data_IF_734855175761
#
_entry.id   IF_734855175761
#
_cell.length_a   1.000
_cell.length_b   1.000
_cell.length_c   1.000
_cell.angle_alpha   90.00
_cell.angle_beta   90.00
_cell.angle_gamma   90.00
#
_symmetry.space_group_name_H-M   'P 1'
#
loop_
_entity.id
_entity.type
_entity.pdbx_description
1 polymer ?
#
# COMPACT_ATOMS: atom_id res chain seq x y z
N UNK A 1 -33.14 -4.83 -5.21
CA UNK A 1 -31.66 -5.09 -5.68
C UNK A 1 -31.79 -3.24 -5.99
N UNK A 2 -30.69 -3.32 -5.56
CA UNK A 2 -29.76 -1.28 -6.03
C UNK A 2 -29.78 -1.97 -7.61
N UNK A 3 -30.41 -0.80 -8.29
CA UNK A 3 -29.86 -0.23 -9.24
C UNK A 3 -28.35 -0.07 -9.65
N UNK A 4 -27.52 -1.09 -10.27
CA UNK A 4 -26.16 -0.85 -10.63
C UNK A 4 -25.66 0.77 -11.28
N UNK A 5 -26.71 1.59 -11.88
CA UNK A 5 -26.54 2.38 -12.16
C UNK A 5 -26.76 3.90 -11.31
N UNK A 6 -27.32 3.43 -10.37
CA UNK A 6 -27.61 4.36 -9.48
C UNK A 6 -26.68 5.02 -8.47
N UNK A 7 -26.77 6.65 -8.52
CA UNK A 7 -25.70 7.00 -7.04
C UNK A 7 -25.35 6.58 -6.30
N UNK A 8 -26.60 5.78 -5.75
CA UNK A 8 -26.83 5.28 -4.20
C UNK A 8 -25.67 4.13 -4.34
N UNK A 9 -25.82 3.16 -5.65
CA UNK A 9 -24.98 2.04 -6.10
C UNK A 9 -23.58 2.25 -6.07
N UNK A 10 -22.91 3.90 -6.88
CA UNK A 10 -21.78 4.36 -6.48
C UNK A 10 -21.42 4.59 -5.40
N UNK A 11 -21.95 5.33 -4.17
CA UNK A 11 -21.82 5.14 -2.87
C UNK A 11 -21.49 3.99 -2.18
N UNK A 12 -22.00 3.08 -2.42
CA UNK A 12 -21.55 1.64 -1.70
C UNK A 12 -20.43 1.01 -2.80
N UNK A 13 -20.37 1.81 -3.92
CA UNK A 13 -18.73 1.24 -3.93
C UNK A 13 -17.56 2.03 -3.67
N UNK A 14 -17.69 3.20 -3.43
CA UNK A 14 -16.76 3.66 -2.85
C UNK A 14 -16.69 3.72 -1.70
N UNK A 15 -17.77 3.52 -0.53
CA UNK A 15 -17.67 2.62 0.69
C UNK A 15 -16.85 1.29 0.57
N UNK A 16 -17.34 0.81 -0.28
CA UNK A 16 -16.28 -0.72 -0.05
C UNK A 16 -14.85 -0.59 -0.42
N UNK A 17 -14.55 0.44 -1.36
CA UNK A 17 -13.13 0.93 -1.98
C UNK A 17 -12.40 1.13 -0.55
N UNK A 18 -13.16 2.25 0.22
CA UNK A 18 -12.73 2.57 1.81
C UNK A 18 -12.94 1.62 2.59
N UNK A 19 -13.76 0.60 2.33
CA UNK A 19 -13.34 -0.34 3.65
C UNK A 19 -11.52 -1.32 3.09
N UNK A 20 -11.79 -1.82 1.77
CA UNK A 20 -10.48 -2.12 1.29
C UNK A 20 -9.06 -1.18 1.89
N UNK A 21 -9.51 -0.11 1.60
CA UNK A 21 -8.12 1.26 2.04
C UNK A 21 -7.75 0.64 3.59
N UNK A 22 -9.16 1.10 4.13
CA UNK A 22 -8.99 0.78 5.77
C UNK A 22 -7.83 -0.49 6.09
N UNK A 23 -8.82 -1.76 5.25
CA UNK A 23 -8.22 -3.07 5.56
C UNK A 23 -6.61 -3.36 4.98
N UNK A 24 -6.36 -2.91 4.33
CA UNK A 24 -5.18 -2.29 3.82
C UNK A 24 -3.99 -2.11 4.59
N UNK A 25 -4.39 -0.14 4.81
CA UNK A 25 -3.65 0.32 5.98
C UNK A 25 -3.50 -0.51 7.41
N UNK A 26 -4.62 -0.96 8.11
CA UNK A 26 -4.81 -1.87 9.08
C UNK A 26 -3.38 -3.38 8.72
N UNK A 27 -3.21 -4.15 7.36
CA UNK A 27 -2.11 -5.17 7.16
C UNK A 27 -0.68 -4.36 7.31
N UNK A 28 -0.89 -3.24 6.62
CA UNK A 28 0.17 -3.01 5.83
C UNK A 28 1.07 -2.05 6.79
N UNK A 29 0.25 -1.89 7.93
CA UNK A 29 1.17 -1.03 9.24
C UNK A 29 2.44 -1.78 9.69
N UNK A 30 2.29 -3.18 9.15
CA UNK A 30 3.08 -3.95 10.22
C UNK A 30 4.62 -3.44 9.28
N UNK A 31 4.18 -3.49 7.73
CA UNK A 31 5.54 -3.55 6.97
C UNK A 31 5.93 -1.64 6.89
N UNK A 32 5.34 -0.90 7.39
CA UNK A 32 6.39 0.09 7.99
C UNK A 32 6.59 0.47 9.28
N UNK A 33 6.07 -0.43 10.15
CA UNK A 33 7.05 -0.19 12.10
C UNK A 33 7.63 -1.41 12.10
N UNK A 34 7.34 -2.92 11.49
CA UNK A 34 7.72 -4.18 12.46
C UNK A 34 8.92 -3.99 12.58
N UNK A 35 9.82 -3.45 12.00
CA UNK A 35 11.67 -3.07 11.63
C UNK A 35 11.63 -1.96 13.32
N UNK A 36 11.26 -1.03 13.50
CA UNK A 36 11.29 0.04 14.70
C UNK A 36 10.46 -0.90 16.06
N UNK A 37 9.41 -1.28 15.60
CA UNK A 37 9.32 -2.09 17.17
C UNK A 37 9.51 -3.09 17.17
N UNK A 38 10.57 -4.10 16.74
CA UNK A 38 11.35 -5.09 17.04
C UNK A 38 12.68 -4.81 17.38
N UNK A 39 13.00 -4.09 16.98
CA UNK A 39 14.30 -3.36 17.50
C UNK A 39 14.51 -2.44 18.58
N UNK A 40 12.91 -2.05 19.53
CA UNK A 40 12.51 -1.82 20.58
C UNK A 40 13.28 -0.29 20.69
N UNK A 41 13.13 0.55 19.30
CA UNK A 41 13.49 1.51 19.34
C UNK A 41 12.35 3.02 19.65
N UNK A 42 11.45 2.24 18.82
CA UNK A 42 9.89 2.93 19.41
C UNK A 42 8.99 1.91 20.08
N UNK A 43 8.51 2.52 20.74
CA UNK A 43 7.02 2.14 21.76
C UNK A 43 6.29 1.65 20.56
N UNK A 44 5.22 0.96 20.20
CA UNK A 44 4.51 0.20 19.17
C UNK A 44 3.53 1.69 18.91
N UNK A 45 2.70 2.29 19.92
CA UNK A 45 1.84 2.97 19.98
C UNK A 45 2.27 4.55 19.30
N UNK A 46 3.50 4.92 19.61
CA UNK A 46 4.22 5.95 18.58
C UNK A 46 4.79 6.14 17.61
N UNK A 47 5.02 4.55 17.44
CA UNK A 47 4.97 3.77 15.99
C UNK A 47 3.86 3.89 14.83
N UNK A 48 2.98 3.60 15.27
CA UNK A 48 2.02 3.58 14.58
C UNK A 48 1.45 5.05 14.55
N UNK A 49 1.22 5.78 15.62
CA UNK A 49 1.30 7.43 15.32
C UNK A 49 1.95 8.07 14.32
N UNK A 50 3.31 7.67 14.15
CA UNK A 50 4.05 8.35 13.15
C UNK A 50 3.53 8.05 11.61
N UNK A 51 3.35 6.29 11.63
CA UNK A 51 3.38 5.75 10.43
C UNK A 51 1.84 6.17 9.98
N UNK A 52 0.64 6.31 10.79
CA UNK A 52 -0.33 6.99 10.24
C UNK A 52 -0.05 8.55 9.33
N UNK A 53 0.18 9.41 10.35
CA UNK A 53 0.97 10.61 9.80
C UNK A 53 1.94 10.52 8.91
N UNK A 54 2.69 9.49 8.76
CA UNK A 54 3.60 9.52 7.13
C UNK A 54 3.11 8.48 6.00
N UNK A 55 2.06 8.23 6.52
CA UNK A 55 0.85 7.07 5.50
C UNK A 55 0.21 8.78 4.73
N UNK A 56 -0.45 9.39 5.73
CA UNK A 56 -1.22 10.93 4.90
C UNK A 56 -0.45 11.35 4.56
N UNK A 57 0.78 12.18 4.67
CA UNK A 57 1.50 12.79 3.59
C UNK A 57 2.08 12.27 2.60
N UNK A 58 2.07 10.79 2.45
CA UNK A 58 2.28 10.12 1.25
C UNK A 58 1.84 10.27 0.17
N UNK A 59 0.35 9.74 0.96
CA UNK A 59 -0.91 9.42 -0.33
C UNK A 59 -1.20 10.89 -0.80
N UNK A 60 -1.46 12.02 0.06
CA UNK A 60 -1.33 13.54 -0.84
C UNK A 60 -0.36 14.01 -1.51
N UNK A 61 0.97 13.46 -1.55
CA UNK A 61 2.09 13.40 -2.35
C UNK A 61 1.96 13.32 -3.67
N UNK A 62 1.06 12.71 -4.47
CA UNK A 62 0.96 12.24 -6.08
C UNK A 62 0.14 11.42 -6.60
N UNK A 63 -0.32 11.54 -7.92
CA UNK A 63 -1.28 10.51 -7.92
C UNK A 63 -1.05 9.49 -9.16
N UNK A 64 0.21 9.67 -9.35
CA UNK A 64 1.21 8.50 -10.85
C UNK A 64 0.21 6.87 -10.56
N UNK A 65 0.32 6.48 -9.17
CA UNK A 65 0.19 5.49 -8.96
C UNK A 65 -1.67 5.20 -8.90
N UNK A 66 -2.34 6.02 -8.74
CA UNK A 66 -3.94 6.41 -9.06
C UNK A 66 -4.15 6.28 -10.71
N UNK A 67 -3.29 6.75 -10.76
CA UNK A 67 -3.34 6.47 -12.70
C UNK A 67 -3.62 5.50 -12.74
N UNK A 68 -2.14 4.61 -12.97
CA UNK A 68 -1.39 3.45 -13.38
C UNK A 68 -2.68 2.17 -12.91
N UNK A 69 -2.99 1.93 -11.68
CA UNK A 69 -3.83 1.16 -11.26
C UNK A 69 -5.44 1.55 -11.69
N UNK A 70 -6.12 2.70 -12.07
CA UNK A 70 -7.63 3.03 -12.53
C UNK A 70 -7.57 3.19 -13.83
N UNK A 71 -6.52 3.06 -15.17
CA UNK A 71 -6.49 2.75 -16.40
C UNK A 71 -5.44 2.07 -16.86
N UNK A 72 -4.83 1.40 -16.33
CA UNK A 72 -3.67 0.67 -16.30
C UNK A 72 -3.92 -0.89 -15.90
N UNK A 73 -4.83 -1.15 -15.65
CA UNK A 73 -5.35 -3.04 -15.10
C UNK A 73 -6.50 -2.92 -16.70
N UNK A 74 -7.61 -2.96 -16.37
CA UNK A 74 -8.67 -2.94 -17.78
C UNK A 74 -9.18 -1.62 -18.60
N UNK A 75 -9.38 -1.63 -19.28
CA UNK A 75 -10.08 -0.58 -20.48
C UNK A 75 -11.77 0.19 -19.57
N UNK A 76 -11.50 1.18 -19.04
CA UNK A 76 -13.18 1.63 -18.49
C UNK A 76 -14.11 1.98 -19.57
N UNK A 77 -13.36 2.02 -20.91
CA UNK A 77 -15.15 2.05 -21.31
C UNK A 77 -15.45 0.27 -21.82
N UNK A 78 -14.71 -0.38 -21.21
CA UNK A 78 -15.36 -1.84 -21.62
C UNK A 78 -15.62 -2.76 -20.24
N UNK A 79 -15.85 -1.40 -19.48
CA UNK A 79 -16.22 -2.07 -17.81
C UNK A 79 -17.17 -1.51 -17.32
N UNK A 80 -18.53 -1.88 -16.45
CA UNK A 80 -19.38 -0.95 -15.55
C UNK A 80 -18.89 -0.80 -14.17
N UNK A 81 -19.95 -0.21 -13.65
CA UNK A 81 -19.60 0.32 -11.70
C UNK A 81 -19.93 -1.01 -11.15
N UNK A 82 -20.57 -2.43 -12.06
CA UNK A 82 -21.20 -4.14 -11.38
C UNK A 82 -20.01 -4.41 -11.36
N UNK A 83 -18.80 -4.29 -12.39
CA UNK A 83 -17.69 -5.16 -12.44
C UNK A 83 -16.28 -4.13 -11.76
N UNK A 84 -16.13 -2.95 -11.57
CA UNK A 84 -15.75 -2.38 -10.37
C UNK A 84 -15.96 -2.64 -8.35
N UNK A 85 -16.98 -3.06 -8.79
CA UNK A 85 -17.89 -3.28 -7.32
C UNK A 85 -17.31 -4.62 -6.97
N UNK A 86 -17.14 -5.32 -7.81
CA UNK A 86 -17.37 -7.03 -8.03
C UNK A 86 -15.49 -7.23 -7.96
N UNK A 87 -14.80 -6.48 -8.52
CA UNK A 87 -12.97 -6.69 -8.32
C UNK A 87 -12.74 -6.04 -6.90
N UNK A 88 -13.28 -4.61 -6.45
CA UNK A 88 -12.86 -4.47 -5.33
C UNK A 88 -13.47 -4.80 -3.94
N UNK A 89 -14.83 -5.43 -4.11
CA UNK A 89 -15.34 -6.71 -2.86
C UNK A 89 -14.09 -7.80 -2.67
N UNK A 90 -13.94 -8.20 -3.87
CA UNK A 90 -13.44 -9.50 -3.79
C UNK A 90 -12.17 -9.47 -3.28
N UNK A 91 -11.42 -8.08 -4.02
CA UNK A 91 -9.87 -7.44 -3.00
C UNK A 91 -10.15 -7.43 -0.99
N UNK A 92 -11.04 -6.60 -1.35
CA UNK A 92 -11.41 -6.35 0.40
C UNK A 92 -11.83 -7.30 1.33
N UNK A 93 -12.66 -8.47 0.58
CA UNK A 93 -12.95 -9.44 1.73
C UNK A 93 -11.44 -10.43 1.64
N UNK A 94 -10.60 -10.47 0.95
CA UNK A 94 -9.30 -11.38 0.80
C UNK A 94 -8.47 -10.50 1.69
N UNK A 95 -8.12 -9.41 1.64
CA UNK A 95 -7.22 -8.95 2.74
C UNK A 95 -7.65 -8.65 3.75
N UNK A 96 -8.97 -8.30 3.85
CA UNK A 96 -9.78 -8.40 5.46
C UNK A 96 -9.53 -9.73 6.35
N UNK A 97 -9.27 -10.69 5.48
CA UNK A 97 -9.80 -12.22 6.11
C UNK A 97 -8.06 -12.28 6.17
N UNK A 98 -7.34 -12.06 5.36
CA UNK A 98 -5.86 -12.16 5.28
C UNK A 98 -5.40 -11.91 6.89
N UNK A 99 -6.12 -10.07 6.79
CA UNK A 99 -5.20 -9.47 8.18
C UNK A 99 -5.98 -9.74 9.42
N UNK A 100 -7.10 -10.42 9.39
CA UNK A 100 -7.95 -11.21 10.79
C UNK A 100 -7.09 -12.48 11.50
N UNK A 101 -6.15 -13.12 10.18
CA UNK A 101 -6.06 -13.98 10.37
C UNK A 101 -4.02 -14.28 10.49
N UNK A 102 -4.20 -12.53 10.89
CA UNK A 102 -2.11 -12.20 10.87
C UNK A 102 -1.48 -12.51 9.19
N UNK A 103 -1.79 -12.99 8.13
CA UNK A 103 -1.08 -13.18 6.99
C UNK A 103 -0.77 -12.00 6.73
N UNK A 104 0.64 -11.39 6.16
CA UNK A 104 1.13 -10.37 5.53
C UNK A 104 0.84 -10.59 3.83
N UNK A 105 -0.11 -9.91 3.42
CA UNK A 105 -1.04 -10.52 1.94
C UNK A 105 -0.38 -8.77 1.24
N UNK A 106 -0.46 -9.00 -0.06
CA UNK A 106 -0.76 -7.88 -0.51
C UNK A 106 -1.67 -7.29 -1.55
N UNK A 107 -2.06 -5.86 -1.15
CA UNK A 107 -3.39 -5.18 -1.47
C UNK A 107 -2.96 -5.21 -3.08
N UNK A 108 -2.09 -4.67 -3.35
CA UNK A 108 -1.94 -4.58 -5.34
C UNK A 108 -2.23 -5.96 -5.87
N UNK A 109 -1.84 -6.59 -5.34
CA UNK A 109 -1.95 -8.23 -6.13
C UNK A 109 -3.45 -8.61 -5.91
N UNK A 110 -4.42 -8.24 -4.91
CA UNK A 110 -5.14 -8.36 -4.31
C UNK A 110 -6.73 -7.63 -5.18
N UNK A 111 -6.06 -5.92 -5.32
CA UNK A 111 -6.74 -5.57 -6.23
C UNK A 111 -6.67 -5.63 -7.73
N UNK A 112 -5.65 -5.69 -7.88
CA UNK A 112 -5.23 -6.01 -9.57
C UNK A 112 -5.87 -7.36 -10.26
N UNK A 113 -5.76 -8.35 -9.45
CA UNK A 113 -6.45 -9.68 -9.98
C UNK A 113 -8.12 -9.40 -9.64
N UNK A 114 -8.42 -8.70 -8.60
CA UNK A 114 -9.99 -8.63 -8.73
C UNK A 114 -10.54 -7.54 -9.56
N UNK A 115 -9.98 -6.76 -10.10
CA UNK A 115 -10.06 -6.20 -10.88
C UNK A 115 -10.15 -6.52 -12.96
N UNK A 116 -9.34 -7.05 -12.78
CA UNK A 116 -8.84 -7.62 -14.16
C UNK A 116 -9.88 -9.19 -14.14
N UNK A 117 -10.24 -9.90 -13.14
CA UNK A 117 -10.39 -10.56 -12.80
C UNK A 117 -12.02 -10.84 -13.26
N UNK A 118 -12.91 -9.47 -12.82
CA UNK A 118 -14.44 -9.03 -13.02
C UNK A 118 -14.32 -8.62 -14.48
N UNK A 119 -13.23 -8.04 -15.01
CA UNK A 119 -13.20 -7.35 -16.13
C UNK A 119 -13.00 -8.41 -16.94
N UNK A 120 -12.18 -9.76 -16.84
CA UNK A 120 -12.16 -10.70 -18.16
C UNK A 120 -13.78 -11.33 -17.84
N UNK A 121 -14.45 -11.59 -16.73
CA UNK A 121 -15.74 -12.25 -16.83
C UNK A 121 -16.81 -11.19 -17.23
N UNK A 122 -16.82 -9.79 -17.30
CA UNK A 122 -17.74 -9.27 -18.35
C UNK A 122 -17.65 -9.16 -19.33
N UNK A 123 -16.03 -8.91 -20.03
CA UNK A 123 -15.87 -8.47 -21.13
C UNK A 123 -15.03 -9.57 -22.34
N UNK A 124 -14.07 -10.49 -21.59
CA UNK A 124 -13.36 -11.50 -22.04
C UNK A 124 -11.73 -10.41 -21.59
N UNK A 125 -11.08 -11.36 -22.00
CA UNK A 125 -9.47 -10.71 -22.22
C UNK A 125 -8.84 -9.51 -22.88
N UNK A 126 -10.23 -9.30 -24.13
CA UNK A 126 -9.98 -8.06 -24.48
C UNK A 126 -9.90 -6.92 -23.55
N UNK A 127 -10.41 -6.85 -22.83
CA UNK A 127 -10.49 -5.49 -21.93
C UNK A 127 -9.13 -5.38 -21.36
N UNK A 128 -8.24 -6.45 -21.11
CA UNK A 128 -7.20 -6.14 -20.48
C UNK A 128 -6.31 -4.88 -21.12
N UNK A 129 -5.79 -3.74 -20.10
CA UNK A 129 -4.45 -2.99 -21.12
C UNK A 129 -3.39 -3.45 -20.68
N UNK A 130 -2.89 -4.32 -21.66
CA UNK A 130 -1.57 -5.33 -21.33
C UNK A 130 -0.22 -4.46 -21.33
N UNK A 131 -0.36 -2.96 -22.00
CA UNK A 131 0.43 -2.41 -21.86
C UNK A 131 0.80 -1.37 -20.22
N UNK A 132 -0.20 -1.21 -19.28
CA UNK A 132 -0.28 -0.76 -17.91
C UNK A 132 0.03 -2.35 -17.15
N UNK A 133 -0.80 -3.37 -17.44
CA UNK A 133 -0.46 -4.55 -16.51
C UNK A 133 1.11 -4.99 -16.48
N UNK A 134 1.68 -4.82 -17.69
CA UNK A 134 3.06 -5.16 -18.04
C UNK A 134 3.66 -4.03 -17.38
N UNK A 135 3.56 -3.09 -17.33
CA UNK A 135 4.57 -2.16 -16.28
C UNK A 135 4.39 -1.86 -14.38
N UNK A 136 3.31 -2.69 -14.43
CA UNK A 136 2.56 -3.40 -13.42
C UNK A 136 3.25 -4.17 -12.19
N UNK A 137 3.27 -5.71 -13.73
CA UNK A 137 4.15 -6.93 -13.16
C UNK A 137 5.06 -6.70 -13.49
N UNK A 138 6.09 -5.69 -14.25
CA UNK A 138 7.65 -5.51 -13.87
C UNK A 138 8.02 -4.86 -12.39
N UNK A 139 7.54 -3.59 -12.06
CA UNK A 139 7.52 -2.90 -10.85
C UNK A 139 7.44 -4.10 -9.96
N UNK A 140 6.63 -5.07 -9.47
CA UNK A 140 6.36 -6.11 -9.05
C UNK A 140 7.15 -7.01 -8.59
N UNK A 141 7.39 -7.45 -9.71
CA UNK A 141 8.63 -8.48 -10.07
C UNK A 141 10.30 -8.21 -9.71
N UNK A 142 10.66 -6.80 -10.07
CA UNK A 142 11.56 -6.24 -9.89
C UNK A 142 12.12 -5.11 -8.75
N UNK A 143 10.79 -4.94 -7.89
CA UNK A 143 10.92 -4.20 -6.62
C UNK A 143 11.35 -4.72 -5.25
N UNK A 144 11.32 -6.56 -5.42
CA UNK A 144 11.96 -7.15 -4.26
C UNK A 144 13.21 -7.58 -4.04
N UNK A 145 13.69 -7.67 -5.61
CA UNK A 145 15.24 -7.88 -6.04
C UNK A 145 15.76 -6.31 -5.80
N UNK A 146 15.41 -5.62 -6.06
CA UNK A 146 15.53 -4.13 -5.91
C UNK A 146 15.69 -3.72 -4.64
N UNK A 147 15.06 -4.08 -3.53
CA UNK A 147 14.61 -3.81 -1.76
C UNK A 147 16.11 -4.74 -1.42
N UNK A 148 16.33 -6.08 -1.75
CA UNK A 148 17.17 -6.76 -1.15
C UNK A 148 18.26 -6.53 -2.18
N UNK A 149 18.76 -6.61 -2.80
CA UNK A 149 20.10 -5.52 -3.49
C UNK A 149 20.53 -4.39 -2.68
N UNK A 150 19.69 -3.01 -2.93
CA UNK A 150 19.82 -2.32 -2.15
C UNK A 150 20.18 -2.45 -0.43
N UNK A 151 19.13 -3.19 0.28
CA UNK A 151 19.41 -3.44 1.50
C UNK A 151 21.07 -4.13 1.91
N UNK A 152 21.17 -5.06 0.62
CA UNK A 152 22.32 -5.88 1.04
C UNK A 152 23.89 -5.24 0.70
N UNK A 153 23.70 -4.10 0.01
CA UNK A 153 24.67 -2.81 -0.56
C UNK A 153 24.85 -1.82 0.33
N UNK A 154 23.47 -1.21 0.89
CA UNK A 154 23.70 -0.55 1.94
C UNK A 154 24.55 -1.31 3.48
N UNK A 155 23.66 -2.67 3.83
CA UNK A 155 24.56 -3.10 4.97
C UNK A 155 26.04 -3.62 4.63
N UNK A 156 26.26 -3.57 3.57
CA UNK A 156 27.78 -3.92 3.74
C UNK A 156 28.53 -2.39 3.54
N UNK A 157 27.77 -1.54 3.01
CA UNK A 157 28.55 0.18 2.89
C UNK A 157 28.75 -0.15 4.63
N UNK A 158 27.49 -0.08 5.50
CA UNK A 158 27.94 0.09 6.97
C UNK A 158 29.05 -0.63 7.78
N UNK A 159 29.11 -2.04 6.81
CA UNK A 159 30.12 -2.90 7.53
C UNK A 159 31.11 -2.23 7.72
N UNK A 160 31.57 -1.61 6.45
CA UNK A 160 32.99 -1.66 5.69
C UNK A 160 33.29 0.27 6.80
N UNK A 161 32.64 0.95 6.77
CA UNK A 161 32.37 2.22 7.59
C UNK A 161 32.32 2.17 9.32
N UNK A 162 31.24 1.47 9.82
CA UNK A 162 31.61 1.03 11.20
C UNK A 162 32.69 -0.40 11.14
N UNK A 163 33.17 -0.76 10.41
CA UNK A 163 34.29 -2.12 10.99
C UNK A 163 34.99 -2.27 12.32
N UNK A 164 35.05 -1.19 12.37
CA UNK A 164 36.74 -0.41 13.72
C UNK A 164 35.47 0.07 15.16
N UNK A 165 33.86 -0.14 14.53
CA UNK A 165 33.40 0.84 15.86
C UNK A 165 32.77 -0.46 16.85
N UNK A 166 32.67 0.10 18.26
CA UNK A 166 31.96 -0.72 19.01
C UNK A 166 30.65 -1.13 18.72
N UNK A 167 29.81 -2.42 19.15
CA UNK A 167 28.70 -2.45 19.10
C UNK A 167 27.58 -1.66 19.93
N UNK A 168 28.26 -1.19 20.65
CA UNK A 168 27.57 0.16 21.18
C UNK A 168 27.45 1.28 20.81
N UNK A 169 28.69 1.58 19.91
CA UNK A 169 28.44 3.32 19.27
C UNK A 169 27.48 2.54 17.83
N UNK A 170 27.50 1.73 17.35
CA UNK A 170 26.63 1.59 16.12
C UNK A 170 25.06 1.05 16.82
N UNK A 171 25.07 0.75 17.56
CA UNK A 171 23.49 0.67 18.04
C UNK A 171 23.11 2.21 18.51
N UNK A 172 23.80 3.07 19.19
CA UNK A 172 23.54 4.52 19.81
C UNK A 172 23.01 5.29 18.17
N UNK A 173 24.22 4.92 16.95
CA UNK A 173 23.40 5.88 16.27
C UNK A 173 22.59 5.74 15.36
N UNK A 174 22.56 3.91 15.40
CA UNK A 174 21.52 3.69 14.08
C UNK A 174 19.81 3.26 14.65
N UNK A 175 19.81 3.54 16.05
CA UNK A 175 18.62 3.35 17.06
C UNK A 175 17.86 5.11 16.57
N UNK A 176 19.12 6.02 16.37
CA UNK A 176 18.44 7.20 15.86
C UNK A 176 18.14 7.43 14.55
N UNK A 177 18.82 6.98 13.50
CA UNK A 177 18.62 6.91 12.28
C UNK A 177 17.36 6.31 11.80
N UNK A 178 17.36 5.14 12.22
CA UNK A 178 16.24 4.22 12.26
C UNK A 178 14.67 5.08 12.62
N UNK A 179 14.67 5.78 13.25
CA UNK A 179 13.44 6.71 13.01
C UNK A 179 13.18 7.35 12.20
N UNK A 180 14.05 7.84 11.76
CA UNK A 180 13.90 8.63 10.16
C UNK A 180 14.04 7.45 9.39
N UNK A 181 14.09 6.44 8.69
CA UNK A 181 14.11 5.62 8.22
C UNK A 181 12.80 4.92 7.82
N UNK A 182 12.11 4.57 9.20
CA UNK A 182 10.88 3.89 9.41
C UNK A 182 10.03 4.84 9.18
N UNK A 183 9.94 6.53 8.94
CA UNK A 183 8.86 7.62 8.60
C UNK A 183 9.15 7.71 7.14
N UNK A 184 10.29 7.68 6.68
CA UNK A 184 10.53 7.24 5.32
C UNK A 184 10.05 6.32 4.40
N UNK A 185 10.05 5.18 4.75
CA UNK A 185 9.28 4.04 4.38
C UNK A 185 8.15 4.07 4.71
N UNK A 186 7.17 4.77 6.21
CA UNK A 186 6.09 4.76 6.02
C UNK A 186 5.11 5.82 4.93
N UNK A 187 6.21 6.91 4.96
CA UNK A 187 5.20 8.10 3.98
C UNK A 187 5.94 7.55 2.18
N UNK A 188 6.82 6.48 2.52
CA UNK A 188 6.66 5.66 0.75
C UNK A 188 5.89 5.07 0.41
N UNK A 189 5.04 4.62 1.34
CA UNK A 189 4.23 3.12 2.03
C UNK A 189 3.22 3.90 1.19
N UNK A 190 2.71 5.26 1.78
CA UNK A 190 1.54 5.76 1.75
C UNK A 190 0.90 6.59 0.43
N UNK A 191 2.42 6.97 -0.37
CA UNK A 191 2.61 7.47 -1.77
C UNK A 191 2.02 6.58 -2.78
N UNK A 192 2.47 5.04 -2.44
CA UNK A 192 2.01 4.26 -3.32
C UNK A 192 0.39 3.48 -3.14
N UNK A 193 0.50 3.28 -1.96
CA UNK A 193 -0.87 2.25 -1.20
C UNK A 193 -1.78 3.11 -1.44
N UNK A 194 -2.03 4.10 -0.28
CA UNK A 194 -3.67 4.65 -0.93
C UNK A 194 -3.75 5.41 -2.36
N UNK A 195 -2.90 5.38 -3.08
CA UNK A 195 -3.37 5.92 -4.21
C UNK A 195 -4.01 4.75 -5.23
N UNK A 196 -4.13 3.43 -4.46
CA UNK A 196 -4.80 2.53 -5.67
C UNK A 196 -6.18 2.46 -5.24
N UNK A 197 -6.54 2.82 -3.98
CA UNK A 197 -8.07 3.31 -3.84
C UNK A 197 -8.41 4.38 -4.32
N UNK A 198 -7.25 5.60 -4.76
CA UNK A 198 -7.51 6.36 -5.41
C UNK A 198 -8.16 6.16 -6.61
N UNK A 199 -7.41 5.74 -7.22
CA UNK A 199 -7.59 5.25 -8.41
C UNK A 199 -8.76 4.33 -9.12
N UNK A 200 -8.98 3.44 -7.94
CA UNK A 200 -9.96 2.30 -7.99
C UNK A 200 -11.52 3.51 -7.87
N UNK A 201 -11.47 4.72 -6.88
CA UNK A 201 -12.77 5.16 -6.92
C UNK A 201 -12.81 6.54 -7.95
N UNK A 202 -11.66 6.88 -8.64
CA UNK A 202 -12.09 7.06 -9.79
C UNK A 202 -12.06 6.41 -10.86
N UNK A 203 -12.12 5.41 -10.76
CA UNK A 203 -12.23 4.50 -11.78
C UNK A 203 -13.83 4.42 -11.90
N UNK A 204 -14.71 3.92 -10.67
CA UNK A 204 -15.89 4.24 -10.45
C UNK A 204 -16.38 5.49 -10.88
N UNK A 205 -15.90 7.10 -10.53
CA UNK A 205 -16.54 8.12 -10.93
C UNK A 205 -16.41 7.61 -12.41
N UNK A 206 -15.50 7.54 -13.12
CA UNK A 206 -15.73 7.61 -14.41
C UNK A 206 -16.43 6.73 -15.10
N UNK A 207 -16.67 5.11 -14.61
CA UNK A 207 -17.30 4.30 -15.62
C UNK A 207 -19.15 4.53 -14.72
N UNK A 208 -19.35 5.06 -14.28
CA UNK A 208 -20.80 6.07 -13.61
C UNK A 208 -21.42 6.75 -14.21
N UNK A 209 -22.42 6.66 -14.33
CA UNK A 209 -23.13 7.95 -15.15
C UNK A 209 -23.31 9.27 -14.53
N UNK A 210 -23.19 8.70 -12.66
CA UNK A 210 -23.10 9.80 -12.10
C UNK A 210 -22.22 10.80 -11.74
N UNK A 211 -20.85 9.63 -11.52
CA UNK A 211 -19.59 10.40 -11.19
C UNK A 211 -19.17 11.95 -11.80
N UNK A 212 -19.59 11.94 -12.60
CA UNK A 212 -19.67 13.78 -13.04
C UNK A 212 -18.11 14.19 -13.17
N UNK A 213 -17.27 13.18 -14.04
CA UNK A 213 -15.61 12.95 -14.40
C UNK A 213 -15.56 13.02 -15.95
N UNK A 214 -15.07 13.96 -16.71
CA UNK A 214 -15.09 13.98 -17.97
C UNK A 214 -13.38 13.62 -18.37
N UNK A 215 -12.43 13.26 -17.58
CA UNK A 215 -11.40 12.72 -17.28
C UNK A 215 -10.76 12.05 -16.10
N UNK A 216 -9.75 11.57 -16.43
CA UNK A 216 -9.41 10.74 -15.07
C UNK A 216 -8.44 11.07 -14.36
N UNK A 217 -8.54 12.35 -13.84
CA UNK A 217 -7.98 13.79 -12.91
C UNK A 217 -8.40 12.89 -11.58
N UNK A 218 -7.61 12.47 -10.74
CA UNK A 218 -8.16 12.37 -9.23
C UNK A 218 -8.44 13.57 -8.24
N UNK A 219 -10.01 13.51 -8.37
CA UNK A 219 -10.41 14.77 -6.90
C UNK A 219 -10.07 15.00 -6.30
N UNK A 220 -10.23 15.83 -5.73
CA UNK A 220 -9.09 16.16 -4.38
C UNK A 220 -9.92 15.49 -2.98
N UNK A 221 -10.78 15.80 -3.27
CA UNK A 221 -12.02 14.91 -2.04
C UNK A 221 -11.64 13.33 -1.98
N UNK A 222 -11.10 12.59 -3.40
CA UNK A 222 -10.96 11.75 -3.34
C UNK A 222 -9.51 10.86 -2.67
N UNK A 223 -8.39 11.94 -2.98
CA UNK A 223 -7.14 11.98 -2.33
C UNK A 223 -7.25 11.99 -0.68
N UNK A 224 -8.18 13.47 -0.29
CA UNK A 224 -8.25 13.43 1.20
C UNK A 224 -8.62 12.23 1.82
N UNK A 225 -9.93 11.53 0.98
CA UNK A 225 -10.58 10.86 2.22
C UNK A 225 -10.28 9.66 2.12
N UNK A 226 -9.38 8.93 0.45
CA UNK A 226 -8.00 7.93 0.67
C UNK A 226 -6.98 8.00 2.03
N UNK A 227 -6.43 9.44 1.96
CA UNK A 227 -5.54 9.52 2.67
C UNK A 227 -5.63 9.18 4.14
N UNK A 228 -7.01 9.55 4.29
CA UNK A 228 -7.44 10.00 5.75
C UNK A 228 -7.86 8.23 6.27
N UNK A 229 -8.44 7.47 5.25
CA UNK A 229 -8.84 6.25 5.82
C UNK A 229 -7.28 5.32 6.20
N UNK A 230 -6.74 5.52 5.02
CA UNK A 230 -5.27 4.62 5.02
C UNK A 230 -4.85 5.15 6.26
N UNK A 231 -4.80 6.01 6.71
CA UNK A 231 -3.84 6.40 7.63
C UNK A 231 -5.02 6.15 9.33
N UNK A 232 -5.94 6.07 9.43
CA UNK A 232 -6.46 5.37 10.04
C UNK A 232 -6.70 3.91 10.02
N UNK A 233 -6.40 3.24 8.98
CA UNK A 233 -6.02 1.52 9.60
C UNK A 233 -4.56 1.53 9.75
N UNK A 234 -3.57 2.59 9.33
CA UNK A 234 -2.68 2.11 9.81
C UNK A 234 -2.25 2.28 11.83
N UNK A 235 -3.24 3.54 11.66
CA UNK A 235 -2.85 3.78 13.12
C UNK A 235 -3.75 2.89 14.19
N UNK A 236 -4.86 2.29 13.46
CA UNK A 236 -5.75 1.03 14.32
C UNK A 236 -5.01 -0.34 13.73
N UNK A 237 -3.82 0.11 13.33
CA UNK A 237 -3.02 -1.49 12.50
C UNK A 237 -3.18 -2.63 13.28
N UNK A 238 -2.69 -4.03 12.65
CA UNK A 238 -3.03 -4.88 12.75
C UNK A 238 -1.74 -5.76 13.45
N UNK A 239 -2.26 -5.28 15.03
CA UNK A 239 -1.30 -6.17 16.43
C UNK A 239 -1.00 -7.62 15.70
N UNK A 240 -1.82 -8.42 15.43
CA UNK A 240 -1.66 -9.98 14.77
C UNK A 240 -0.28 -9.69 13.66
N UNK A 241 -0.46 -9.18 12.85
CA UNK A 241 0.38 -9.02 11.31
C UNK A 241 2.12 -8.30 11.75
N UNK A 242 1.92 -7.08 12.80
CA UNK A 242 2.96 -6.55 13.26
C UNK A 242 4.12 -7.77 14.29
N UNK A 243 3.08 -8.44 14.87
CA UNK A 243 3.71 -9.62 16.12
C UNK A 243 4.22 -10.38 15.08
N UNK A 244 3.63 -11.28 13.74
CA UNK A 244 3.90 -11.80 12.39
C UNK A 244 5.35 -11.84 12.27
N UNK A 245 4.79 -10.24 11.46
CA UNK A 245 6.73 -10.14 10.67
C UNK A 245 8.07 -9.41 11.96
N UNK A 246 7.47 -8.59 12.81
CA UNK A 246 8.82 -8.52 14.15
C UNK A 246 9.03 -9.38 15.19
N UNK A 247 8.38 -10.20 15.02
CA UNK A 247 8.81 -11.31 16.02
C UNK A 247 9.16 -12.66 15.53
N UNK A 248 8.47 -12.80 14.32
CA UNK A 248 8.24 -14.79 13.61
C UNK A 248 9.65 -14.64 12.59
N UNK A 249 10.20 -13.36 12.23
CA UNK A 249 11.26 -13.79 10.88
C UNK A 249 11.93 -13.79 10.97
N UNK A 250 12.37 -12.56 11.86
CA UNK A 250 14.19 -12.63 12.15
C UNK A 250 14.59 -11.66 13.41
N UNK A 251 15.57 -11.88 13.96
CA UNK A 251 15.92 -10.74 15.19
C UNK A 251 16.98 -9.96 14.14
N UNK A 252 16.57 -8.82 14.17
CA UNK A 252 16.92 -7.40 13.99
C UNK A 252 17.45 -6.32 15.36
N UNK A 253 18.79 -6.15 14.92
CA UNK A 253 19.22 -5.01 15.53
C UNK A 253 19.20 -3.65 14.59
N UNK A 254 19.12 -2.46 15.57
CA UNK A 254 18.90 -1.26 14.77
C UNK A 254 19.51 -1.03 13.07
N UNK A 255 20.59 -1.07 13.43
CA UNK A 255 21.78 -1.39 12.15
C UNK A 255 21.11 -2.25 11.30
N UNK A 256 20.07 -3.15 11.31
CA UNK A 256 20.00 -3.97 10.15
C UNK A 256 18.58 -3.49 9.44
N UNK A 257 17.72 -2.44 10.64
CA UNK A 257 16.64 -2.02 10.41
C UNK A 257 16.67 -1.27 9.42
N UNK A 258 17.58 0.03 10.11
CA UNK A 258 18.09 1.05 9.10
C UNK A 258 18.57 1.11 7.77
N UNK A 259 18.75 -0.20 7.26
CA UNK A 259 19.48 -0.23 6.24
C UNK A 259 18.39 -1.14 5.31
N UNK A 260 17.39 -1.80 5.91
CA UNK A 260 16.33 -3.00 5.47
C UNK A 260 15.69 -1.29 4.96
N UNK A 261 15.16 -0.28 6.09
CA UNK A 261 13.53 0.63 6.01
C UNK A 261 14.68 1.55 4.89
N UNK A 262 15.91 2.09 4.76
CA UNK A 262 16.44 2.82 3.75
C UNK A 262 16.17 2.32 2.21
N UNK A 263 16.77 1.31 2.22
CA UNK A 263 16.02 0.10 1.10
C UNK A 263 14.98 0.33 0.32
N UNK A 264 14.35 -0.20 1.28
CA UNK A 264 13.03 -0.22 0.81
C UNK A 264 12.01 1.26 0.72
N UNK A 265 12.13 2.14 1.61
CA UNK A 265 11.79 3.74 0.96
C UNK A 265 12.14 4.40 -0.56
N UNK A 266 13.63 3.78 -0.57
CA UNK A 266 14.23 4.40 -2.03
C UNK A 266 13.44 3.67 -3.34
N UNK A 267 13.14 2.06 -2.75
CA UNK A 267 12.24 1.35 -3.90
C UNK A 267 11.04 1.65 -4.18
N UNK A 268 9.82 1.92 -3.20
CA UNK A 268 8.81 1.83 -2.94
C UNK A 268 8.53 3.50 -3.78
#
# INVERSE_FOLDING_TARGET
>A
MIDPTSLTFLVVVILIALIFEFANGFNDAANAIATVVSTRVMSPLTAVAMAGVMNFLGAISGTAVAKAIGKGVVDPDGITLLTVACGVTAAAIWVFLASRLGMPVSGSHSLIAGVAGAGIAQAGFGVLVWSGMRKILLGLFFSPLLGFTGGFLIMLTIYWVFRKATPVLVTAIFSKLQIGTAAAVAFSHGSNDAQKTMGIITLALFVSPHGQIDSFDVPTWVILISATVMALGTYFGGSKVIRTLGVRIVRMRPVHGFAAESAAATVI
#
